data_IF_436095750274
#
_entry.id   IF_436095750274
#
_cell.length_a   1.000
_cell.length_b   1.000
_cell.length_c   1.000
_cell.angle_alpha   90.00
_cell.angle_beta   90.00
_cell.angle_gamma   90.00
#
_symmetry.space_group_name_H-M   'P 1'
#
loop_
_entity.id
_entity.type
_entity.pdbx_description
1 polymer ?
#
# COMPACT_ATOMS: atom_id res chain seq x y z
N UNK A 1 -6.04 -0.09 14.83
CA UNK A 1 -6.22 -1.11 13.94
C UNK A 1 -5.14 -2.50 13.64
N UNK A 2 -3.78 -1.39 13.57
CA UNK A 2 -2.06 -1.71 13.79
C UNK A 2 -1.58 -1.42 14.67
N UNK A 3 -0.40 -2.03 15.88
CA UNK A 3 -0.12 -1.72 17.01
C UNK A 3 1.22 -2.34 16.57
N UNK A 4 2.13 -1.52 17.15
CA UNK A 4 4.00 -1.34 17.17
C UNK A 4 4.02 -1.33 18.35
N UNK A 5 5.43 -2.23 19.06
CA UNK A 5 5.34 -2.58 20.86
C UNK A 5 6.92 -2.51 20.34
N UNK A 6 7.57 -1.85 20.75
CA UNK A 6 9.37 -2.33 20.61
C UNK A 6 9.58 -3.06 19.57
N UNK A 7 9.26 -2.68 18.57
CA UNK A 7 9.58 -3.50 17.04
C UNK A 7 10.69 -3.00 16.57
N UNK A 8 11.92 -4.45 16.29
CA UNK A 8 12.90 -4.15 15.70
C UNK A 8 12.94 -4.96 14.51
N UNK A 9 14.13 -4.49 13.44
CA UNK A 9 14.15 -5.32 12.07
C UNK A 9 15.20 -5.09 11.90
N UNK A 10 15.94 -6.69 11.48
CA UNK A 10 17.21 -6.62 10.93
C UNK A 10 17.19 -7.44 9.89
N UNK A 11 17.99 -7.75 9.09
CA UNK A 11 18.44 -8.49 7.65
C UNK A 11 19.61 -9.50 8.22
N UNK A 12 19.23 -10.85 8.56
CA UNK A 12 20.00 -11.71 8.74
C UNK A 12 21.03 -11.42 9.87
N UNK A 13 22.35 -11.39 9.77
CA UNK A 13 23.21 -10.87 10.98
C UNK A 13 23.79 -9.53 10.72
N UNK A 14 23.10 -8.74 10.02
CA UNK A 14 23.79 -7.17 9.77
C UNK A 14 22.82 -6.22 10.89
N UNK A 15 23.11 -5.25 10.70
CA UNK A 15 22.42 -3.74 11.92
C UNK A 15 21.06 -4.25 11.73
N UNK A 16 20.69 -3.35 12.90
CA UNK A 16 18.81 -3.35 13.26
C UNK A 16 18.74 -1.94 11.90
N UNK A 17 17.67 -2.35 11.01
CA UNK A 17 17.61 -1.37 9.66
C UNK A 17 16.10 -0.54 10.32
N UNK A 18 15.15 -1.21 11.86
CA UNK A 18 14.26 -0.23 12.12
C UNK A 18 14.56 -0.67 13.12
N UNK A 19 14.39 0.18 14.81
CA UNK A 19 14.47 0.25 15.66
C UNK A 19 13.67 0.84 16.73
N UNK A 20 12.89 0.02 17.86
CA UNK A 20 12.44 0.24 18.86
C UNK A 20 10.88 0.83 18.40
N UNK A 21 10.46 0.70 17.35
CA UNK A 21 9.34 1.31 16.79
C UNK A 21 8.02 0.58 17.74
N UNK A 22 7.39 2.09 18.44
CA UNK A 22 5.85 2.00 19.07
C UNK A 22 5.19 2.91 18.47
N UNK A 23 4.48 2.75 17.97
CA UNK A 23 3.27 3.73 17.03
C UNK A 23 1.88 3.03 17.02
N UNK A 24 0.75 3.53 16.77
CA UNK A 24 -0.31 2.97 16.10
C UNK A 24 -0.94 3.62 14.93
N UNK A 25 -1.91 2.74 13.69
CA UNK A 25 -2.36 3.09 12.96
C UNK A 25 -3.70 2.77 13.18
N UNK A 26 -4.74 4.16 13.81
CA UNK A 26 -5.52 3.90 13.92
C UNK A 26 -6.79 3.40 12.47
N UNK A 27 -8.46 2.94 12.99
CA UNK A 27 -9.11 2.56 11.90
C UNK A 27 -9.43 4.32 11.31
N UNK A 28 -9.87 3.93 10.32
CA UNK A 28 -9.99 5.63 9.23
C UNK A 28 -9.36 6.10 9.18
N UNK A 29 -7.63 6.33 9.33
CA UNK A 29 -6.62 7.47 9.75
C UNK A 29 -5.89 7.25 8.33
N UNK A 30 -5.44 8.88 8.01
CA UNK A 30 -4.69 9.09 7.23
C UNK A 30 -3.09 9.19 7.35
N UNK A 31 -2.01 8.79 6.55
CA UNK A 31 -0.77 9.23 7.44
C UNK A 31 0.23 8.98 6.01
N UNK A 32 1.29 9.98 5.91
CA UNK A 32 1.84 10.45 5.44
C UNK A 32 3.39 9.30 6.25
N UNK A 33 4.39 8.47 5.21
CA UNK A 33 5.26 7.94 5.80
C UNK A 33 6.45 8.59 4.71
N UNK A 34 7.33 9.17 5.82
CA UNK A 34 8.79 10.01 5.14
C UNK A 34 9.33 10.01 5.87
N UNK A 35 10.99 10.03 5.28
CA UNK A 35 12.24 10.18 5.58
C UNK A 35 13.26 9.78 4.25
N UNK A 36 14.50 9.90 4.91
CA UNK A 36 15.50 10.09 3.79
C UNK A 36 15.78 9.08 2.83
N UNK A 37 15.77 8.61 1.92
CA UNK A 37 16.29 7.22 1.17
C UNK A 37 17.28 6.26 1.66
N UNK A 38 16.78 5.07 2.09
CA UNK A 38 17.40 3.78 3.11
C UNK A 38 16.67 4.19 4.16
N UNK A 39 16.31 4.87 5.02
CA UNK A 39 15.62 5.33 6.56
C UNK A 39 14.77 4.12 6.91
N UNK A 40 14.26 2.89 6.12
CA UNK A 40 13.79 1.53 6.02
C UNK A 40 11.62 1.71 6.03
N UNK A 41 12.02 2.91 5.09
CA UNK A 41 9.83 3.13 4.96
C UNK A 41 9.88 1.58 4.05
N UNK A 42 9.93 1.22 3.06
CA UNK A 42 10.18 0.00 2.15
C UNK A 42 9.86 -1.34 3.53
N UNK A 43 11.03 -1.36 4.49
CA UNK A 43 11.03 -2.42 5.36
C UNK A 43 9.87 -2.14 6.36
N UNK A 44 9.36 -1.32 6.80
CA UNK A 44 8.14 -0.73 7.41
C UNK A 44 6.95 -0.92 6.82
N UNK A 45 6.94 -0.69 5.46
CA UNK A 45 5.60 -0.99 4.47
C UNK A 45 5.14 -2.73 4.26
N UNK A 46 6.44 -3.50 4.37
CA UNK A 46 6.51 -4.81 4.71
C UNK A 46 6.42 -5.34 5.29
N UNK A 47 6.63 -5.07 6.69
CA UNK A 47 5.93 -5.40 7.95
C UNK A 47 4.84 -5.54 8.17
N UNK A 48 3.78 -4.22 7.73
CA UNK A 48 2.46 -3.60 7.32
C UNK A 48 1.85 -4.85 6.69
N UNK A 49 2.03 -5.02 5.39
CA UNK A 49 2.11 -5.78 4.72
C UNK A 49 2.21 -7.22 5.20
N UNK A 50 2.92 -7.89 5.86
CA UNK A 50 2.99 -9.07 6.81
C UNK A 50 3.75 -9.99 5.74
N UNK A 51 4.56 -9.25 4.92
CA UNK A 51 5.51 -9.85 4.20
C UNK A 51 6.89 -10.65 4.83
N UNK A 52 7.19 -9.15 6.16
CA UNK A 52 7.85 -9.77 7.02
C UNK A 52 7.52 -9.71 7.87
N UNK A 53 8.35 -10.46 9.09
CA UNK A 53 7.80 -10.77 10.51
C UNK A 53 9.43 -9.39 11.25
N UNK A 54 8.92 -9.47 12.40
CA UNK A 54 9.82 -8.38 13.31
C UNK A 54 10.99 -9.16 13.55
N UNK A 55 11.97 -8.69 14.04
CA UNK A 55 12.88 -9.98 14.67
C UNK A 55 12.65 -9.50 16.34
N UNK A 56 12.48 -8.48 16.79
CA UNK A 56 12.09 -8.49 18.00
C UNK A 56 10.48 -7.23 17.99
N UNK A 57 9.99 -7.58 19.78
CA UNK A 57 8.99 -6.42 19.71
C UNK A 57 7.60 -7.56 18.94
N UNK A 58 6.46 -6.55 19.28
CA UNK A 58 5.25 -7.01 18.96
C UNK A 58 4.46 -6.08 18.10
N UNK A 59 3.61 -6.95 16.91
CA UNK A 59 3.06 -6.05 16.07
C UNK A 59 1.68 -6.84 15.87
N UNK A 60 0.68 -6.43 16.99
CA UNK A 60 -0.80 -6.65 16.72
C UNK A 60 -1.38 -5.77 15.10
N UNK A 61 -1.93 -6.76 14.52
CA UNK A 61 -2.48 -6.46 13.01
C UNK A 61 -4.37 -6.82 12.87
N UNK A 62 -5.14 -6.47 13.19
CA UNK A 62 -6.37 -6.70 12.69
C UNK A 62 -7.32 -6.92 13.86
N UNK A 63 -6.19 -7.11 15.24
CA UNK A 63 -6.65 -7.75 16.48
C UNK A 63 -5.81 -9.11 16.38
N UNK A 64 -4.88 -8.96 15.40
CA UNK A 64 -3.75 -11.01 15.73
C UNK A 64 -2.90 -10.36 16.07
N UNK A 65 -1.73 -11.02 16.84
CA UNK A 65 -1.07 -10.89 16.88
C UNK A 65 -0.07 -11.47 15.79
N UNK A 66 0.70 -11.09 15.19
CA UNK A 66 1.45 -11.54 13.52
C UNK A 66 2.64 -12.53 14.13
N UNK A 67 2.94 -12.66 15.26
CA UNK A 67 3.70 -13.47 15.36
C UNK A 67 3.55 -14.84 15.34
N UNK A 68 2.16 -15.05 15.60
CA UNK A 68 1.54 -16.51 16.04
C UNK A 68 1.17 -16.98 14.95
N UNK A 69 0.75 -16.23 14.10
CA UNK A 69 -0.19 -16.56 12.71
C UNK A 69 0.21 -17.70 11.94
N UNK A 70 -0.83 -18.51 11.31
CA UNK A 70 -0.35 -19.29 10.51
C UNK A 70 -0.12 -18.55 9.15
N UNK A 71 0.72 -19.87 8.25
CA UNK A 71 0.71 -18.90 6.86
C UNK A 71 -0.86 -18.56 5.92
N UNK A 72 -1.94 -19.31 6.92
CA UNK A 72 -3.27 -19.36 5.70
C UNK A 72 -4.28 -17.59 6.73
N UNK A 73 -4.22 -17.78 7.76
CA UNK A 73 -4.16 -16.52 8.65
C UNK A 73 -3.55 -15.50 8.10
N UNK A 74 -2.27 -15.16 7.49
CA UNK A 74 -1.69 -14.47 7.15
C UNK A 74 -1.55 -14.38 5.37
N UNK A 75 -2.69 -15.06 4.96
CA UNK A 75 -3.13 -14.99 3.74
C UNK A 75 -4.39 -14.42 3.76
N UNK A 76 -5.66 -14.50 4.56
CA UNK A 76 -6.41 -14.06 5.09
C UNK A 76 -6.24 -12.94 5.27
N UNK A 77 -5.50 -12.07 5.89
CA UNK A 77 -5.08 -10.93 6.59
C UNK A 77 -5.09 -9.74 5.60
N UNK A 78 -3.73 -10.13 4.75
CA UNK A 78 -3.55 -9.88 3.38
C UNK A 78 -4.13 -9.45 2.70
N UNK A 79 -5.66 -10.58 2.32
CA UNK A 79 -6.77 -9.87 1.78
C UNK A 79 -7.38 -7.99 2.11
N UNK A 80 -7.13 -8.32 3.43
CA UNK A 80 -7.79 -7.09 3.80
C UNK A 80 -6.99 -5.47 3.70
N UNK A 81 -5.67 -5.86 3.30
CA UNK A 81 -4.16 -4.99 2.56
C UNK A 81 -4.52 -4.71 1.41
N UNK A 82 -4.56 -3.63 0.70
CA UNK A 82 -4.23 -3.29 -0.59
C UNK A 82 -2.79 -2.81 -0.46
N UNK A 83 -1.96 -2.90 -1.57
CA UNK A 83 -0.19 -2.19 -1.66
C UNK A 83 -0.29 -1.99 -3.15
N UNK A 84 0.47 -0.61 -2.73
CA UNK A 84 1.11 -0.23 -4.50
C UNK A 84 2.66 -0.51 -3.80
N UNK A 85 3.22 -1.05 -4.88
CA UNK A 85 4.94 -0.98 -4.73
C UNK A 85 5.59 -0.01 -5.08
N UNK A 86 6.15 -0.03 -5.77
CA UNK A 86 7.39 1.12 -6.24
C UNK A 86 7.56 0.73 -7.86
N UNK A 87 7.88 -0.66 -7.77
CA UNK A 87 8.36 -1.25 -8.83
C UNK A 87 6.60 -1.61 -9.44
N UNK A 88 5.70 -1.60 -9.23
CA UNK A 88 4.24 -1.82 -9.90
C UNK A 88 3.82 -3.28 -9.92
N UNK A 89 4.69 -4.31 -9.78
CA UNK A 89 4.78 -5.69 -9.67
C UNK A 89 3.89 -6.18 -10.28
N UNK A 90 3.09 -5.67 -11.57
CA UNK A 90 1.94 -6.22 -12.47
C UNK A 90 2.32 -7.65 -12.78
N UNK A 91 1.81 -8.69 -13.21
CA UNK A 91 1.98 -9.83 -13.93
C UNK A 91 1.98 -9.72 -15.25
N UNK A 92 3.23 -9.72 -15.81
CA UNK A 92 3.55 -9.76 -17.49
C UNK A 92 2.41 -10.76 -18.26
N UNK A 93 2.21 -11.48 -18.03
CA UNK A 93 1.57 -12.74 -18.48
C UNK A 93 0.16 -12.57 -18.30
N UNK A 94 -0.33 -11.15 -17.55
CA UNK A 94 -2.06 -11.31 -17.76
C UNK A 94 -1.97 -9.88 -18.48
N UNK A 95 -3.32 -9.15 -18.71
CA UNK A 95 -4.09 -8.33 -18.92
C UNK A 95 -3.63 -7.22 -18.07
N UNK A 96 -3.83 -6.21 -18.20
CA UNK A 96 -4.32 -4.76 -17.20
C UNK A 96 -5.69 -5.14 -16.71
N UNK A 97 -6.85 -5.92 -16.97
CA UNK A 97 -7.88 -5.97 -16.95
C UNK A 97 -7.40 -6.94 -15.64
N UNK A 98 -7.06 -8.09 -16.07
CA UNK A 98 -6.58 -9.33 -15.59
C UNK A 98 -5.83 -9.01 -14.13
N UNK A 99 -4.98 -8.44 -14.44
CA UNK A 99 -3.70 -7.97 -12.88
C UNK A 99 -5.19 -7.19 -11.98
N UNK A 100 -5.56 -6.09 -12.43
CA UNK A 100 -6.91 -5.18 -11.67
C UNK A 100 -7.70 -6.66 -10.73
N UNK A 101 -8.57 -7.24 -11.71
CA UNK A 101 -9.25 -8.66 -11.12
C UNK A 101 -8.77 -9.29 -10.39
N UNK A 102 -7.46 -9.34 -9.92
CA UNK A 102 -6.66 -10.07 -9.33
C UNK A 102 -6.99 -10.51 -8.17
N UNK A 103 -7.55 -9.36 -7.19
CA UNK A 103 -7.35 -9.38 -5.85
C UNK A 103 -8.82 -10.12 -5.72
N UNK A 104 -10.03 -9.51 -6.30
CA UNK A 104 -11.53 -10.02 -6.66
C UNK A 104 -11.32 -11.55 -6.61
N UNK A 105 -10.78 -12.23 -7.43
CA UNK A 105 -10.75 -13.73 -7.82
C UNK A 105 -9.73 -14.09 -6.73
N UNK A 106 -8.74 -13.75 -6.46
CA UNK A 106 -8.63 -14.25 -4.88
C UNK A 106 -9.38 -14.88 -3.76
N UNK A 107 -10.53 -13.93 -4.04
CA UNK A 107 -11.32 -13.84 -2.92
C UNK A 107 -12.29 -14.92 -3.31
N UNK A 108 -12.57 -15.35 -4.26
CA UNK A 108 -13.56 -16.17 -4.58
C UNK A 108 -14.75 -15.52 -5.10
N UNK A 109 -14.84 -14.04 -5.57
CA UNK A 109 -15.89 -13.52 -6.22
C UNK A 109 -15.60 -14.02 -7.46
N UNK A 110 -16.96 -14.99 -8.17
CA UNK A 110 -17.28 -15.02 -9.55
C UNK A 110 -16.96 -13.67 -10.66
N UNK A 111 -16.50 -13.89 -11.70
CA UNK A 111 -16.30 -13.00 -12.85
C UNK A 111 -17.45 -11.78 -12.92
N UNK A 112 -18.69 -12.76 -12.86
CA UNK A 112 -19.78 -11.63 -13.52
C UNK A 112 -20.02 -10.74 -12.10
N UNK A 113 -19.84 -11.08 -11.16
CA UNK A 113 -20.12 -10.02 -10.03
C UNK A 113 -19.55 -9.26 -9.91
N UNK A 114 -18.69 -8.27 -10.33
CA UNK A 114 -17.26 -7.52 -10.25
C UNK A 114 -16.99 -7.34 -12.05
N UNK A 115 -17.31 -7.59 -12.98
CA UNK A 115 -16.51 -7.32 -14.36
C UNK A 115 -16.99 -5.91 -14.48
N UNK A 116 -18.26 -5.04 -14.12
CA UNK A 116 -18.34 -3.93 -14.74
C UNK A 116 -17.53 -2.91 -13.26
N UNK A 117 -17.24 -2.79 -12.09
CA UNK A 117 -16.65 -2.54 -11.05
C UNK A 117 -14.99 -2.32 -11.71
N UNK A 118 -14.77 -3.33 -12.05
CA UNK A 118 -13.22 -3.47 -12.77
C UNK A 118 -12.90 -2.55 -13.97
N UNK A 119 -14.06 -2.70 -14.76
CA UNK A 119 -14.10 -1.76 -15.75
C UNK A 119 -14.38 -0.36 -15.67
N UNK A 120 -15.53 0.04 -15.01
CA UNK A 120 -15.60 1.13 -14.55
C UNK A 120 -13.99 1.96 -13.81
N UNK A 121 -13.72 1.07 -12.77
CA UNK A 121 -12.12 1.72 -12.32
C UNK A 121 -11.05 1.69 -13.07
N UNK A 122 -11.34 0.59 -14.45
CA UNK A 122 -10.23 1.53 -15.16
C UNK A 122 -10.40 2.72 -16.15
N UNK A 123 -11.74 2.87 -16.26
CA UNK A 123 -12.17 4.02 -17.26
C UNK A 123 -11.26 5.28 -16.60
N UNK A 124 -12.00 5.23 -15.19
CA UNK A 124 -11.85 6.12 -14.14
C UNK A 124 -10.12 6.76 -14.08
N UNK A 125 -9.19 5.56 -13.93
CA UNK A 125 -8.09 5.56 -13.78
C UNK A 125 -7.53 5.75 -15.45
N UNK A 126 -8.32 5.97 -16.33
CA UNK A 126 -7.84 6.74 -17.69
C UNK A 126 -6.85 4.86 -18.29
N UNK A 127 -7.73 4.52 -17.76
CA UNK A 127 -6.92 2.80 -18.61
C UNK A 127 -7.76 2.11 -19.46
N UNK A 128 -9.36 2.38 -19.79
CA UNK A 128 -10.39 1.78 -20.72
C UNK A 128 -10.06 1.43 -21.69
N UNK A 129 -8.93 2.09 -22.86
CA UNK A 129 -8.46 1.55 -24.39
C UNK A 129 -7.24 0.69 -23.77
N UNK A 130 -6.33 0.41 -22.37
CA UNK A 130 -5.40 -0.25 -22.08
C UNK A 130 -5.94 -0.97 -21.72
N UNK A 131 -7.32 -1.47 -21.44
CA UNK A 131 -7.64 -2.64 -20.00
C UNK A 131 -7.30 -4.08 -20.96
N UNK A 132 -6.95 -4.13 -21.55
CA UNK A 132 -6.26 -5.88 -22.63
C UNK A 132 -5.05 -5.62 -23.17
N UNK A 133 -4.92 -4.50 -22.68
CA UNK A 133 -3.34 -4.83 -23.28
C UNK A 133 -2.03 -5.72 -21.68
N UNK A 134 -1.11 -5.98 -21.95
CA UNK A 134 -0.07 -6.76 -21.14
C UNK A 134 0.84 -5.38 -20.58
N UNK A 135 1.09 -5.74 -19.30
CA UNK A 135 1.90 -4.79 -18.54
C UNK A 135 2.99 -4.23 -19.51
N UNK A 136 4.31 -4.99 -20.33
CA UNK A 136 5.21 -4.65 -21.34
C UNK A 136 5.19 -3.54 -21.78
N UNK A 137 3.90 -3.69 -22.65
CA UNK A 137 3.56 -2.54 -23.83
C UNK A 137 3.40 -1.34 -22.54
N UNK A 138 2.69 -1.47 -21.48
CA UNK A 138 2.35 0.15 -20.51
C UNK A 138 3.56 0.66 -20.55
N UNK A 139 3.01 2.43 -20.41
CA UNK A 139 3.79 3.38 -20.15
C UNK A 139 4.33 2.61 -18.44
N UNK A 140 5.47 4.10 -18.09
CA UNK A 140 5.46 3.45 -16.36
C UNK A 140 4.29 4.71 -15.98
N UNK A 141 3.91 5.14 -16.50
CA UNK A 141 2.53 5.86 -15.46
C UNK A 141 1.16 5.08 -15.76
N UNK A 142 0.77 4.17 -16.89
CA UNK A 142 0.14 3.25 -17.20
C UNK A 142 0.27 1.81 -16.20
N UNK A 143 1.28 1.58 -16.44
CA UNK A 143 1.93 0.47 -15.20
C UNK A 143 1.86 0.80 -13.78
N UNK A 144 1.93 2.58 -13.02
CA UNK A 144 1.32 2.77 -11.98
C UNK A 144 -0.15 2.76 -11.40
N UNK A 145 -0.36 3.62 -12.45
CA UNK A 145 -2.24 3.64 -12.27
C UNK A 145 -2.65 2.12 -12.21
N UNK A 146 -2.34 1.33 -13.34
CA UNK A 146 -2.94 -0.27 -13.28
C UNK A 146 -2.72 -1.02 -11.49
N UNK A 147 -1.61 -0.71 -11.21
CA UNK A 147 -1.07 -0.87 -9.89
C UNK A 147 -2.04 -0.72 -8.73
N UNK A 148 -1.99 1.24 -8.62
CA UNK A 148 -2.55 1.49 -7.51
C UNK A 148 -4.50 0.92 -7.67
N UNK A 149 -5.23 0.93 -9.57
CA UNK A 149 -6.23 0.37 -9.19
C UNK A 149 -6.25 -1.36 -8.84
N UNK A 150 -5.94 -2.29 -9.04
CA UNK A 150 -4.91 -3.40 -8.32
C UNK A 150 -5.19 -3.18 -7.20
N UNK A 151 -4.45 -2.66 -6.06
CA UNK A 151 -4.54 -2.11 -4.70
C UNK A 151 -6.07 -1.82 -4.16
N UNK A 152 -6.92 -1.00 -5.10
CA UNK A 152 -7.93 -0.42 -4.11
C UNK A 152 -8.92 -1.28 -4.83
N UNK A 153 -9.15 -2.16 -6.09
CA UNK A 153 -10.33 -2.75 -6.18
C UNK A 153 -11.24 -3.40 -4.86
N UNK A 154 -10.34 -4.42 -4.36
CA UNK A 154 -11.01 -5.16 -3.34
C UNK A 154 -11.69 -4.08 -1.97
N UNK A 155 -11.69 -3.11 -1.87
CA UNK A 155 -11.69 -2.15 -0.85
C UNK A 155 -11.02 -1.92 0.32
N UNK A 156 -9.93 -2.45 0.43
CA UNK A 156 -9.40 -2.89 1.46
C UNK A 156 -9.46 -1.89 2.59
N UNK A 157 -9.19 -2.36 4.04
CA UNK A 157 -9.46 -1.79 5.35
C UNK A 157 -8.05 -1.12 5.42
N UNK A 158 -7.00 -1.87 4.86
CA UNK A 158 -5.26 -0.62 5.11
C UNK A 158 -4.92 -0.53 3.61
N UNK A 159 -4.48 0.67 3.30
CA UNK A 159 -4.08 0.87 1.94
C UNK A 159 -2.53 1.24 1.98
N UNK A 160 -1.89 0.68 1.82
CA UNK A 160 -0.14 0.80 1.56
C UNK A 160 0.44 1.59 0.64
N UNK A 161 0.91 2.41 0.37
CA UNK A 161 1.53 2.80 -1.16
C UNK A 161 3.15 3.40 -1.13
N UNK A 162 3.88 2.50 -1.47
CA UNK A 162 5.28 2.92 -1.67
C UNK A 162 5.40 4.18 -3.25
N UNK A 163 5.91 5.27 -2.80
CA UNK A 163 5.78 6.05 -3.37
C UNK A 163 4.89 6.54 -5.21
N UNK A 164 3.74 6.29 -4.51
CA UNK A 164 2.61 6.31 -5.52
C UNK A 164 2.83 7.04 -7.24
N UNK A 165 3.49 8.33 -6.37
CA UNK A 165 3.26 9.36 -7.45
C UNK A 165 4.08 9.33 -8.11
N UNK A 166 5.47 8.83 -7.74
CA UNK A 166 6.78 9.25 -8.29
C UNK A 166 7.01 9.11 -9.97
N UNK A 167 6.30 8.45 -10.24
CA UNK A 167 6.19 8.24 -11.86
C UNK A 167 4.80 9.21 -12.76
N UNK A 168 4.28 9.67 -12.27
CA UNK A 168 3.61 10.43 -13.01
C UNK A 168 3.55 11.49 -12.92
N UNK A 169 2.86 12.40 -13.84
CA UNK A 169 2.80 14.07 -13.76
C UNK A 169 2.15 14.60 -12.98
N UNK A 170 2.53 15.94 -12.65
CA UNK A 170 1.52 16.65 -11.32
C UNK A 170 0.29 16.57 -11.68
N UNK A 171 -0.25 16.64 -12.68
CA UNK A 171 -2.00 16.53 -12.46
C UNK A 171 -2.32 15.48 -12.28
N UNK A 172 -1.72 14.08 -12.53
CA UNK A 172 -2.04 12.93 -12.30
C UNK A 172 -2.09 13.14 -10.54
N UNK A 173 -0.64 13.17 -10.30
CA UNK A 173 -0.27 12.81 -8.48
C UNK A 173 -1.79 13.77 -8.02
N UNK A 174 -1.95 14.59 -8.28
CA UNK A 174 -3.54 15.26 -7.41
C UNK A 174 -4.65 14.65 -7.63
N UNK A 175 -4.75 14.14 -8.21
CA UNK A 175 -5.51 13.03 -8.76
C UNK A 175 -5.86 11.83 -8.16
N UNK A 176 -5.02 11.13 -8.15
CA UNK A 176 -4.43 9.93 -7.29
C UNK A 176 -4.94 10.45 -5.89
N UNK A 177 -4.14 10.96 -4.86
CA UNK A 177 -3.91 12.15 -3.93
C UNK A 177 -5.86 12.27 -3.64
N UNK A 178 -6.74 12.69 -4.38
CA UNK A 178 -8.23 12.75 -4.66
C UNK A 178 -8.21 11.21 -3.69
N UNK A 179 -7.87 10.43 -5.05
CA UNK A 179 -8.33 8.88 -4.48
C UNK A 179 -8.52 8.37 -3.49
N UNK A 180 -7.04 8.21 -2.63
CA UNK A 180 -6.58 7.98 -1.73
C UNK A 180 -7.69 8.36 -0.23
N UNK A 181 -7.87 10.04 -0.42
CA UNK A 181 -8.33 10.79 0.54
C UNK A 181 -9.94 10.04 0.16
N UNK A 182 -10.55 10.09 -0.95
CA UNK A 182 -11.92 9.65 -1.41
C UNK A 182 -12.19 8.31 -0.79
N UNK A 183 -10.71 7.44 -0.65
CA UNK A 183 -10.98 5.87 -0.14
C UNK A 183 -11.06 6.32 1.25
N UNK A 184 -10.35 6.76 1.89
CA UNK A 184 -10.08 6.96 3.34
C UNK A 184 -11.46 7.62 3.77
N UNK A 185 -12.19 8.51 3.48
CA UNK A 185 -13.60 8.91 3.95
C UNK A 185 -14.87 7.72 3.70
N UNK A 186 -14.30 6.82 2.53
CA UNK A 186 -14.50 5.44 2.76
C UNK A 186 -14.68 4.66 3.77
N UNK A 187 -13.59 4.72 4.55
CA UNK A 187 -13.50 3.64 5.49
C UNK A 187 -11.94 3.17 5.48
N UNK A 188 -11.23 3.45 4.64
CA UNK A 188 -9.92 2.64 4.51
C UNK A 188 -9.07 3.55 5.43
N UNK A 189 -7.84 2.74 6.20
CA UNK A 189 -7.16 3.06 6.50
C UNK A 189 -5.73 3.63 5.67
N UNK A 190 -4.92 5.14 5.34
CA UNK A 190 -4.10 4.94 4.16
C UNK A 190 -2.49 5.68 4.77
N UNK A 191 -1.78 4.35 4.71
CA UNK A 191 -0.40 4.80 4.61
C UNK A 191 0.43 5.02 3.15
N UNK A 192 1.08 6.35 2.99
CA UNK A 192 1.72 6.86 2.02
C UNK A 192 3.03 7.14 2.51
N UNK A 193 3.73 6.35 1.62
CA UNK A 193 5.71 6.80 1.73
C UNK A 193 5.67 7.16 0.20
N UNK A 194 6.04 8.33 0.87
CA UNK A 194 6.57 9.56 -0.30
C UNK A 194 7.83 10.33 0.78
N UNK A 195 8.67 10.48 -0.37
CA UNK A 195 9.03 12.02 0.05
C UNK A 195 8.96 13.52 -0.84
N UNK A 196 7.93 13.74 -1.51
CA UNK A 196 7.10 14.45 -1.89
C UNK A 196 6.56 15.77 -1.32
N UNK A 197 7.16 16.70 -0.12
CA UNK A 197 6.55 17.73 0.26
C UNK A 197 5.26 18.24 -0.40
N UNK A 198 5.75 18.85 -1.58
CA UNK A 198 4.38 19.68 -1.83
C UNK A 198 3.47 18.75 -2.02
N UNK A 199 3.57 17.35 -2.44
CA UNK A 199 2.46 16.05 -2.22
C UNK A 199 1.55 16.66 -0.68
N UNK A 200 2.33 16.14 0.26
CA UNK A 200 2.10 15.92 2.02
C UNK A 200 1.83 17.31 2.13
N UNK A 201 1.67 18.63 1.77
CA UNK A 201 0.90 19.59 2.21
C UNK A 201 -0.13 20.26 1.73
N UNK A 202 -0.57 18.91 0.62
CA UNK A 202 -2.29 19.41 0.17
C UNK A 202 -2.94 18.81 0.96
N UNK A 203 -2.86 17.90 1.66
CA UNK A 203 -3.66 17.49 3.19
C UNK A 203 -2.80 17.10 3.97
N UNK A 204 -3.98 17.76 4.92
CA UNK A 204 -3.41 17.73 6.66
C UNK A 204 -3.63 16.41 7.03
N UNK A 205 -2.68 15.66 7.31
CA UNK A 205 -2.34 13.98 7.85
C UNK A 205 -1.10 14.26 8.70
N UNK A 206 -1.45 13.08 9.46
CA UNK A 206 -0.80 12.32 10.31
C UNK A 206 1.37 12.37 9.51
N UNK A 207 1.97 12.56 9.91
CA UNK A 207 3.53 12.56 9.33
C UNK A 207 4.19 11.84 10.26
N UNK A 208 4.75 10.38 9.65
CA UNK A 208 5.49 9.33 10.58
C UNK A 208 6.92 9.67 9.71
N UNK A 209 8.08 10.48 10.58
CA UNK A 209 9.20 10.26 9.96
C UNK A 209 9.88 9.61 10.26
N UNK A 210 10.54 8.82 9.50
CA UNK A 210 11.62 7.41 9.63
C UNK A 210 12.87 8.61 9.62
N UNK A 211 13.63 8.21 10.64
CA UNK A 211 15.39 8.06 10.65
C UNK A 211 16.05 7.86 11.52
N UNK A 212 17.00 7.16 10.85
CA UNK A 212 18.05 6.23 11.37
C UNK A 212 17.62 4.74 11.99
N UNK A 213 16.41 4.58 11.19
CA UNK A 213 15.50 3.30 11.69
C UNK A 213 14.29 3.68 12.97
N UNK A 214 14.43 4.92 13.52
CA UNK A 214 13.73 5.26 14.39
C UNK A 214 12.60 6.25 14.13
N UNK A 215 11.23 6.33 14.68
CA UNK A 215 9.57 6.58 14.36
C UNK A 215 9.85 8.15 14.73
N UNK A 216 9.95 8.80 14.40
CA UNK A 216 8.96 10.27 14.68
C UNK A 216 7.53 10.35 14.30
N UNK A 217 6.79 11.09 14.80
CA UNK A 217 5.08 11.14 14.97
C UNK A 217 4.91 12.90 14.84
N UNK A 218 4.45 13.25 13.78
CA UNK A 218 3.92 14.53 13.95
C UNK A 218 2.39 14.60 13.54
N UNK A 219 1.61 15.03 14.40
CA UNK A 219 0.36 15.42 14.17
C UNK A 219 -0.34 16.84 14.05
#
# INVERSE_FOLDING_TARGET
>A
MVRFENVGLRYGLGPEVLRDLTFRIEPHSFQFLTGPSGAGKTSLLRLLFLSLKPTRGLISQFGHDVATLSRDAVATLRRRIGIVFQDFRLLDHMTTYENVALPLRVMGRPEESFRDEVVELLNWVGLGERMWALPPVLSGGEKQRAAIARAVIARPQLLLADEPTGNVDPSLAQRLLRLFVELNKSGTSVVIATHDIALMDQYDARRLVLHDGRLHIYD
#
